data_IF_764615324193
#
_entry.id   IF_764615324193
#
_cell.length_a   1.000
_cell.length_b   1.000
_cell.length_c   1.000
_cell.angle_alpha   90.00
_cell.angle_beta   90.00
_cell.angle_gamma   90.00
#
_symmetry.space_group_name_H-M   'P 1'
#
loop_
_entity.id
_entity.type
_entity.pdbx_description
1 polymer ?
#
# COMPACT_ATOMS: atom_id res chain seq x y z
N UNK A 1 4.74 -31.08 -23.19
CA UNK A 1 4.57 -30.68 -21.38
C UNK A 1 4.00 -29.28 -21.13
N UNK A 2 4.02 -28.72 -21.98
CA UNK A 2 4.23 -26.77 -21.65
C UNK A 2 2.74 -26.78 -20.92
N UNK A 3 1.51 -27.50 -21.81
CA UNK A 3 -0.04 -27.06 -21.67
C UNK A 3 -0.35 -27.15 -19.89
N UNK A 4 -0.23 -28.48 -19.43
CA UNK A 4 -0.72 -28.22 -17.96
C UNK A 4 -0.32 -27.14 -16.83
N UNK A 5 1.37 -26.81 -16.84
CA UNK A 5 1.21 -25.70 -15.96
C UNK A 5 0.31 -24.68 -16.25
N UNK A 6 0.47 -24.09 -17.32
CA UNK A 6 -0.43 -22.77 -17.44
C UNK A 6 -2.32 -23.23 -16.97
N UNK A 7 -2.61 -24.39 -17.10
CA UNK A 7 -4.29 -24.59 -16.68
C UNK A 7 -4.32 -24.53 -15.11
N UNK A 8 -3.34 -24.63 -14.51
CA UNK A 8 -3.44 -24.74 -13.02
C UNK A 8 -2.92 -23.12 -12.84
N UNK A 9 -2.43 -22.39 -13.20
CA UNK A 9 -2.05 -20.90 -12.92
C UNK A 9 -3.25 -19.75 -12.80
N UNK A 10 -3.78 -20.05 -14.19
CA UNK A 10 -5.05 -18.90 -15.17
C UNK A 10 -5.58 -19.24 -13.92
N UNK A 11 -6.66 -20.33 -13.11
CA UNK A 11 -7.60 -20.21 -12.05
C UNK A 11 -6.55 -19.76 -11.04
N UNK A 12 -6.10 -19.66 -10.36
CA UNK A 12 -5.23 -18.92 -9.39
C UNK A 12 -4.88 -17.28 -9.72
N UNK A 13 -4.80 -16.88 -10.98
CA UNK A 13 -4.75 -15.29 -11.12
C UNK A 13 -5.72 -14.59 -11.12
N UNK A 14 -6.82 -15.73 -11.80
CA UNK A 14 -8.18 -15.14 -12.09
C UNK A 14 -8.76 -14.91 -10.70
N UNK A 15 -8.81 -15.96 -9.93
CA UNK A 15 -9.43 -15.91 -8.21
C UNK A 15 -8.55 -14.83 -7.38
N UNK A 16 -7.82 -14.32 -7.53
CA UNK A 16 -7.07 -13.31 -7.00
C UNK A 16 -7.71 -11.90 -7.44
N UNK A 17 -7.74 -11.78 -8.78
CA UNK A 17 -8.30 -10.58 -9.12
C UNK A 17 -9.68 -10.31 -9.22
N UNK A 18 -10.61 -11.63 -9.00
CA UNK A 18 -11.60 -11.58 -8.70
C UNK A 18 -12.08 -11.58 -7.14
N UNK A 19 -10.87 -11.76 -6.42
CA UNK A 19 -10.51 -11.39 -5.08
C UNK A 19 -10.43 -10.27 -4.41
N UNK A 20 -9.83 -9.61 -5.41
CA UNK A 20 -9.14 -7.82 -5.09
C UNK A 20 -10.30 -7.06 -5.71
N UNK A 21 -11.32 -7.50 -6.75
CA UNK A 21 -12.05 -6.91 -7.33
C UNK A 21 -13.47 -6.84 -6.64
N UNK A 22 -13.99 -8.26 -5.99
CA UNK A 22 -15.08 -8.05 -4.72
C UNK A 22 -14.93 -7.54 -3.76
N UNK A 23 -13.21 -7.18 -3.35
CA UNK A 23 -13.34 -5.90 -2.29
C UNK A 23 -13.59 -4.73 -3.20
N UNK A 24 -12.90 -4.41 -3.90
CA UNK A 24 -13.63 -3.18 -5.01
C UNK A 24 -14.77 -2.97 -5.09
N UNK A 25 -15.64 -3.74 -5.28
CA UNK A 25 -17.20 -4.06 -5.84
C UNK A 25 -18.09 -3.98 -4.64
N UNK A 26 -17.72 -4.25 -3.41
CA UNK A 26 -18.82 -4.77 -2.78
C UNK A 26 -18.54 -4.17 -0.90
N UNK A 27 -18.06 -2.69 -0.61
CA UNK A 27 -17.51 -2.15 0.23
C UNK A 27 -18.74 -2.33 1.67
N UNK A 28 -20.18 -2.44 1.17
CA UNK A 28 -20.88 -2.78 2.31
C UNK A 28 -21.19 -4.20 3.10
N UNK A 29 -20.64 -5.16 2.38
CA UNK A 29 -20.93 -6.34 2.73
C UNK A 29 -19.72 -6.86 3.91
N UNK A 30 -19.01 -6.42 3.53
CA UNK A 30 -17.70 -6.91 4.69
C UNK A 30 -17.46 -5.78 6.16
N UNK A 31 -17.95 -4.78 6.09
CA UNK A 31 -17.95 -3.35 7.25
C UNK A 31 -16.74 -2.91 7.21
N UNK A 32 -16.03 -2.53 6.20
CA UNK A 32 -14.74 -2.02 6.40
C UNK A 32 -14.12 -0.80 4.99
N UNK A 33 -15.07 -0.72 4.26
CA UNK A 33 -14.41 0.09 3.21
C UNK A 33 -15.13 1.53 3.52
N UNK A 34 -15.38 1.95 4.62
CA UNK A 34 -15.58 3.55 4.46
C UNK A 34 -14.25 3.75 3.72
N UNK A 35 -14.99 4.98 2.61
CA UNK A 35 -13.70 6.05 2.50
C UNK A 35 -12.97 6.45 3.80
N UNK A 36 -11.63 6.43 3.37
CA UNK A 36 -10.67 7.35 4.59
C UNK A 36 -11.61 8.08 5.02
N UNK A 37 -11.15 8.42 6.35
CA UNK A 37 -11.82 10.20 6.57
C UNK A 37 -10.59 11.11 6.48
N UNK A 38 -11.37 11.98 5.93
CA UNK A 38 -10.20 13.08 5.64
C UNK A 38 -9.32 13.55 6.94
N UNK A 39 -9.80 13.15 7.79
CA UNK A 39 -9.19 13.03 9.28
C UNK A 39 -7.60 12.28 9.04
N UNK A 40 -8.25 10.47 9.07
CA UNK A 40 -7.09 9.42 8.81
C UNK A 40 -6.21 9.84 7.61
N UNK A 41 -6.70 10.30 7.13
CA UNK A 41 -6.03 10.99 5.47
C UNK A 41 -5.29 11.95 6.06
N UNK A 42 -5.50 12.81 6.48
CA UNK A 42 -4.43 14.06 7.20
C UNK A 42 -4.23 13.32 8.32
N UNK A 43 -3.90 12.42 9.22
CA UNK A 43 -3.00 11.61 10.10
C UNK A 43 -1.91 10.47 9.47
N UNK A 44 -2.54 9.97 8.50
CA UNK A 44 -0.74 9.24 7.52
C UNK A 44 -0.49 10.05 7.03
N UNK A 45 -1.12 11.68 6.36
CA UNK A 45 -0.09 12.67 6.08
C UNK A 45 1.13 13.49 6.73
N UNK A 46 0.65 13.53 7.63
CA UNK A 46 1.35 13.78 9.02
C UNK A 46 2.29 13.22 9.56
N UNK A 47 2.45 11.68 9.44
CA UNK A 47 3.23 10.85 9.46
C UNK A 47 4.55 11.04 9.52
N UNK A 48 5.45 11.70 8.71
CA UNK A 48 6.38 12.34 7.57
C UNK A 48 7.01 13.66 7.96
N UNK A 49 7.92 13.28 7.74
CA UNK A 49 8.05 15.22 7.19
C UNK A 49 8.89 15.25 5.56
N UNK A 50 7.96 16.23 5.43
CA UNK A 50 7.45 16.32 3.85
C UNK A 50 8.86 17.06 3.32
N UNK A 51 9.48 17.96 3.65
CA UNK A 51 10.82 18.14 3.25
C UNK A 51 11.87 17.12 2.81
N UNK A 52 12.03 15.72 3.64
CA UNK A 52 12.46 14.93 3.17
C UNK A 52 12.21 13.99 2.41
N UNK A 53 10.71 14.28 1.66
CA UNK A 53 10.38 13.37 0.81
C UNK A 53 10.48 14.29 -0.98
N UNK A 54 11.13 13.26 -1.51
CA UNK A 54 11.41 12.92 -2.84
C UNK A 54 10.63 12.21 -3.83
N UNK A 55 10.01 11.34 -3.40
CA UNK A 55 9.90 10.16 -4.57
C UNK A 55 8.99 9.38 -2.90
N UNK A 56 7.43 9.48 -3.47
CA UNK A 56 6.79 8.74 -2.67
C UNK A 56 5.76 7.86 -3.15
N UNK A 57 4.88 6.39 -2.92
CA UNK A 57 4.40 5.53 -3.07
C UNK A 57 2.94 5.52 -2.64
N UNK A 58 1.68 5.70 -2.97
CA UNK A 58 0.45 5.33 -2.31
C UNK A 58 0.11 3.99 -2.93
N UNK A 59 -0.11 2.65 -2.11
CA UNK A 59 -0.33 1.51 -2.76
C UNK A 59 -2.26 1.28 -2.45
N UNK A 60 -2.57 1.31 -3.14
CA UNK A 60 -4.12 1.18 -3.18
C UNK A 60 -5.04 2.49 -3.13
N UNK A 61 -4.54 3.54 -3.85
CA UNK A 61 -4.60 4.92 -4.05
C UNK A 61 -6.42 5.43 -4.14
N UNK A 62 -7.37 4.36 -3.85
CA UNK A 62 -9.01 4.60 -3.80
C UNK A 62 -9.40 5.32 -5.33
N UNK A 63 -10.05 6.13 -4.82
CA UNK A 63 -10.46 7.17 -5.47
C UNK A 63 -9.88 8.20 -5.59
N UNK A 64 -8.65 8.40 -5.10
CA UNK A 64 -8.37 9.98 -4.71
C UNK A 64 -7.91 10.56 -3.61
N UNK A 65 -8.79 10.24 -2.34
CA UNK A 65 -8.71 11.05 -1.01
C UNK A 65 -7.67 10.92 -0.40
N UNK A 66 -6.99 10.34 -0.29
CA UNK A 66 -5.52 10.10 0.57
C UNK A 66 -4.57 10.40 -0.64
N UNK A 67 -4.63 10.85 -1.74
CA UNK A 67 -3.83 11.27 -2.79
C UNK A 67 -3.72 12.56 -2.89
N UNK A 68 -5.11 13.41 -2.59
CA UNK A 68 -4.79 14.56 -2.91
C UNK A 68 -4.28 15.06 -1.57
N UNK A 69 -4.36 14.65 -0.62
CA UNK A 69 -3.70 14.93 1.06
C UNK A 69 -2.24 15.03 0.91
N UNK A 70 -1.78 13.95 0.33
CA UNK A 70 -0.39 13.84 0.28
C UNK A 70 0.22 14.91 -1.19
N UNK A 71 -0.25 15.37 -2.46
CA UNK A 71 -0.10 16.29 -3.50
C UNK A 71 -0.05 17.33 -2.53
N UNK A 72 -1.24 17.66 -1.49
CA UNK A 72 -1.27 19.23 -1.00
C UNK A 72 0.06 19.20 -0.03
N UNK A 73 1.17 18.28 0.29
CA UNK A 73 2.24 18.67 1.08
C UNK A 73 3.59 17.95 0.15
N UNK A 74 3.42 17.40 -0.99
CA UNK A 74 4.45 17.36 -1.87
C UNK A 74 5.31 18.22 -2.39
N UNK A 75 6.58 18.83 -2.13
CA UNK A 75 7.37 19.39 -3.07
C UNK A 75 7.18 19.26 -4.45
N UNK A 76 7.55 20.84 -4.69
CA UNK A 76 6.99 20.99 -6.20
C UNK A 76 7.77 20.11 -7.38
N UNK A 77 9.09 19.49 -6.73
CA UNK A 77 9.82 18.68 -7.71
C UNK A 77 9.93 17.21 -7.16
N UNK A 78 9.23 17.37 -6.57
CA UNK A 78 8.94 15.44 -5.97
C UNK A 78 7.74 14.66 -6.66
N UNK A 79 7.97 13.51 -6.58
CA UNK A 79 6.89 12.43 -7.55
C UNK A 79 6.24 11.81 -6.20
N UNK A 80 4.93 11.69 -6.80
CA UNK A 80 3.88 10.65 -6.26
C UNK A 80 3.49 9.51 -7.16
N UNK A 81 3.58 8.23 -7.01
CA UNK A 81 3.26 6.86 -7.58
C UNK A 81 2.00 6.81 -6.88
N UNK A 82 0.88 6.72 -7.26
CA UNK A 82 -0.36 5.64 -7.21
C UNK A 82 -0.34 4.51 -7.52
N UNK A 83 -0.58 3.43 -6.97
CA UNK A 83 -0.77 2.34 -7.54
C UNK A 83 -2.20 2.12 -7.26
N UNK A 84 -2.47 1.51 -8.80
CA UNK A 84 -3.73 1.18 -8.20
C UNK A 84 -4.22 0.08 -9.84
N UNK A 85 -5.44 -1.38 -9.38
CA UNK A 85 -5.54 -2.17 -10.63
C UNK A 85 -7.28 -1.81 -10.73
N UNK A 86 -7.72 -1.03 -10.32
CA UNK A 86 -9.22 -1.21 -10.66
C UNK A 86 -9.26 -0.24 -11.67
N UNK A 87 -9.52 -0.80 -13.02
CA UNK A 87 -9.65 0.54 -14.61
C UNK A 87 -10.61 1.57 -14.02
N UNK A 88 -12.01 1.37 -13.46
CA UNK A 88 -12.67 3.09 -12.92
C UNK A 88 -11.91 3.95 -11.88
N UNK A 89 -11.21 3.14 -11.13
CA UNK A 89 -10.59 4.15 -10.42
C UNK A 89 -9.17 4.81 -10.91
N UNK A 90 -8.66 3.77 -11.24
CA UNK A 90 -7.35 4.23 -12.44
C UNK A 90 -7.68 5.53 -13.21
N UNK A 91 -8.86 5.42 -13.82
CA UNK A 91 -9.28 6.68 -14.68
C UNK A 91 -9.69 8.03 -14.31
N UNK A 92 -10.12 7.94 -12.91
CA UNK A 92 -10.52 9.12 -11.60
C UNK A 92 -8.91 9.36 -11.37
N UNK A 93 -7.57 8.68 -11.20
CA UNK A 93 -6.54 9.02 -10.54
C UNK A 93 -5.77 9.31 -12.14
N UNK A 94 -6.33 8.90 -13.61
CA UNK A 94 -4.99 9.79 -14.48
C UNK A 94 -5.87 11.32 -14.30
N UNK A 95 -7.59 11.76 -14.53
CA UNK A 95 -7.83 12.69 -14.57
C UNK A 95 -7.07 14.03 -13.39
N UNK A 96 -6.64 13.24 -12.57
CA UNK A 96 -5.63 14.02 -10.73
C UNK A 96 -4.43 14.12 -11.64
N UNK A 97 -3.96 13.34 -12.13
CA UNK A 97 -2.59 13.31 -12.97
C UNK A 97 -2.66 14.59 -14.20
N UNK A 98 -3.66 14.68 -14.67
CA UNK A 98 -3.68 15.68 -15.50
C UNK A 98 -3.49 17.35 -15.07
N UNK A 99 -4.03 16.96 -13.99
CA UNK A 99 -4.13 18.47 -12.59
C UNK A 99 -2.98 18.79 -12.42
N UNK A 100 -2.26 17.87 -12.19
CA UNK A 100 -1.12 17.85 -10.88
C UNK A 100 0.21 16.85 -11.33
N UNK A 101 0.92 17.30 -12.49
CA UNK A 101 2.30 16.22 -12.78
C UNK A 101 3.18 15.68 -11.74
N UNK A 102 3.13 16.33 -10.90
CA UNK A 102 3.96 15.53 -9.86
C UNK A 102 3.44 13.78 -9.64
N UNK A 103 2.14 13.70 -9.70
CA UNK A 103 1.47 12.69 -9.72
C UNK A 103 1.54 11.74 -10.87
N UNK A 104 2.11 10.32 -10.80
CA UNK A 104 2.52 9.51 -11.95
C UNK A 104 1.09 7.88 -11.16
N UNK A 105 0.60 8.13 -12.33
CA UNK A 105 -1.15 6.51 -12.10
C UNK A 105 -0.52 5.42 -12.34
N UNK A 106 0.24 4.70 -11.96
CA UNK A 106 0.79 3.21 -11.93
C UNK A 106 -0.57 2.17 -11.65
N UNK A 107 -0.61 1.51 -12.69
CA UNK A 107 -2.24 0.75 -13.18
C UNK A 107 -1.31 -0.75 -13.18
N UNK A 108 -0.66 -1.16 -11.75
CA UNK A 108 -0.25 -2.67 -11.36
C UNK A 108 -0.54 -2.97 -10.00
N UNK A 109 -0.23 -4.26 -10.13
CA UNK A 109 -0.19 -4.61 -8.32
C UNK A 109 1.06 -4.51 -7.78
N UNK A 110 0.75 -4.46 -5.87
CA UNK A 110 1.90 -3.49 -5.43
C UNK A 110 2.50 -4.92 -5.08
N UNK A 111 2.82 -5.72 -5.27
CA UNK A 111 3.52 -7.09 -5.64
C UNK A 111 4.49 -6.82 -6.47
N UNK A 112 4.41 -5.83 -7.12
CA UNK A 112 5.28 -5.72 -8.77
C UNK A 112 5.84 -4.06 -8.92
N UNK A 113 5.66 -3.69 -7.53
CA UNK A 113 6.77 -2.60 -6.81
C UNK A 113 8.34 -2.62 -7.03
N UNK A 114 8.41 -1.96 -7.81
CA UNK A 114 10.00 -1.97 -8.32
C UNK A 114 11.02 -0.70 -7.86
N UNK A 115 10.23 0.02 -7.63
CA UNK A 115 10.63 2.33 -7.54
C UNK A 115 11.87 1.77 -5.88
N UNK A 116 12.40 2.97 -6.13
CA UNK A 116 12.67 3.11 -4.54
C UNK A 116 12.23 4.58 -3.80
N UNK A 117 11.46 4.73 -3.08
CA UNK A 117 10.83 5.33 -2.09
C UNK A 117 10.97 5.95 -0.93
N UNK A 118 10.99 7.57 -0.36
CA UNK A 118 11.30 7.70 0.81
C UNK A 118 10.04 7.30 2.08
N UNK A 119 9.13 7.97 1.10
CA UNK A 119 7.77 7.17 2.11
C UNK A 119 6.91 6.34 1.12
N UNK A 120 5.73 5.27 1.75
CA UNK A 120 5.17 4.31 1.35
C UNK A 120 3.74 4.25 2.19
N UNK A 121 2.50 5.24 1.48
CA UNK A 121 1.60 5.14 2.25
C UNK A 121 0.84 3.82 1.78
N UNK A 122 -0.07 3.11 2.70
CA UNK A 122 -0.64 2.03 1.75
C UNK A 122 -2.04 2.32 2.66
N UNK A 123 -3.12 2.17 1.95
CA UNK A 123 -4.32 1.94 2.43
C UNK A 123 -4.94 0.42 1.46
N UNK A 124 -4.11 -0.41 1.48
CA UNK A 124 -4.32 -1.61 1.03
C UNK A 124 -5.02 -2.71 2.65
N UNK A 125 -6.47 -3.61 2.15
CA UNK A 125 -6.88 -3.62 3.24
C UNK A 125 -6.05 -5.33 3.21
N UNK A 126 -5.14 -5.14 3.72
CA UNK A 126 -3.98 -6.14 4.07
C UNK A 126 -4.51 -7.19 4.44
N UNK A 127 -5.17 -7.31 5.52
CA UNK A 127 -5.84 -8.64 6.35
C UNK A 127 -6.77 -9.18 5.89
N UNK A 128 -7.75 -8.93 4.36
CA UNK A 128 -8.33 -9.25 3.84
C UNK A 128 -7.56 -9.86 2.84
N UNK A 129 -6.15 -9.69 2.14
CA UNK A 129 -5.27 -10.32 1.42
C UNK A 129 -5.06 -11.84 1.81
N UNK A 130 -5.08 -13.00 0.55
CA UNK A 130 -4.42 -13.78 1.10
C UNK A 130 -2.76 -13.78 1.91
N UNK A 131 -2.52 -14.79 3.06
CA UNK A 131 -1.33 -14.60 3.48
C UNK A 131 0.18 -14.25 2.54
N UNK A 132 0.36 -15.27 1.38
CA UNK A 132 1.24 -15.06 1.12
C UNK A 132 1.26 -14.01 -0.05
N UNK A 133 0.18 -13.45 -0.41
CA UNK A 133 0.22 -12.15 -1.42
C UNK A 133 0.28 -10.85 -0.30
N UNK A 134 0.00 -10.76 1.28
CA UNK A 134 0.46 -9.80 1.93
C UNK A 134 1.77 -9.37 2.33
N UNK A 135 2.39 -11.04 2.48
CA UNK A 135 3.42 -11.20 2.72
C UNK A 135 4.80 -10.89 1.89
N UNK A 136 4.33 -10.78 0.46
CA UNK A 136 5.03 -10.29 -0.64
C UNK A 136 4.91 -8.98 -0.95
N UNK A 137 3.92 -8.18 -0.62
CA UNK A 137 3.18 -6.52 -0.59
C UNK A 137 4.59 -6.29 0.41
N UNK A 138 4.56 -6.41 1.68
CA UNK A 138 5.20 -6.23 2.55
C UNK A 138 6.42 -6.33 2.34
N UNK A 139 7.16 -7.41 1.98
CA UNK A 139 8.51 -7.49 1.48
C UNK A 139 9.09 -6.62 0.08
N UNK A 140 7.99 -6.55 -0.77
CA UNK A 140 8.11 -5.77 -1.60
C UNK A 140 8.43 -3.90 -0.96
N UNK A 141 7.62 -3.72 -0.17
CA UNK A 141 7.33 -2.38 0.36
C UNK A 141 8.85 -2.12 1.15
N UNK A 142 8.82 -2.99 1.80
CA UNK A 142 10.54 -2.79 2.69
C UNK A 142 11.05 -2.92 2.09
N UNK A 143 11.89 -3.54 0.54
CA UNK A 143 12.99 -3.42 -0.22
C UNK A 143 12.84 -2.02 -0.77
N UNK A 144 11.70 -1.60 -0.95
CA UNK A 144 11.36 -0.45 -1.67
C UNK A 144 11.96 0.93 -1.30
N UNK A 145 12.17 1.18 0.39
CA UNK A 145 12.64 2.22 1.04
C UNK A 145 13.49 2.42 0.82
N UNK A 146 14.37 3.76 0.47
CA UNK A 146 15.16 4.44 0.78
C UNK A 146 15.47 3.83 2.12
N UNK A 147 17.08 4.24 2.47
CA UNK A 147 17.55 4.46 3.82
C UNK A 147 16.73 5.49 4.26
N UNK A 148 16.38 5.24 5.83
CA UNK A 148 15.60 6.01 6.58
C UNK A 148 14.29 6.65 6.37
N UNK A 149 13.72 5.90 4.87
CA UNK A 149 12.50 5.70 4.14
C UNK A 149 11.43 5.15 5.46
N UNK A 150 9.78 5.36 5.35
CA UNK A 150 9.15 5.11 6.04
C UNK A 150 7.75 4.35 5.43
N UNK A 151 7.18 2.78 6.08
CA UNK A 151 6.11 2.38 5.07
C UNK A 151 5.01 3.08 6.23
N UNK A 152 3.99 3.67 6.32
CA UNK A 152 2.51 3.79 6.48
C UNK A 152 1.19 3.25 5.89
N UNK A 153 1.00 2.56 7.33
CA UNK A 153 -0.22 1.90 7.07
C UNK A 153 -0.84 2.32 7.90
N UNK A 154 -2.32 2.15 7.72
CA UNK A 154 -3.86 1.91 8.67
C UNK A 154 -4.29 0.66 8.72
N UNK A 155 -5.06 0.60 9.83
CA UNK A 155 -5.43 -0.94 9.87
C UNK A 155 -6.83 -0.84 10.81
N UNK A 156 -7.95 -1.25 11.16
CA UNK A 156 -8.78 -1.18 11.92
C UNK A 156 -8.86 -1.83 12.97
N UNK A 157 -7.86 -3.11 13.05
CA UNK A 157 -7.63 -4.08 14.40
C UNK A 157 -5.50 -4.08 14.63
N UNK A 158 -5.23 -4.92 15.51
CA UNK A 158 -3.66 -4.58 15.65
C UNK A 158 -3.56 -6.08 15.20
N UNK A 159 -4.30 -7.35 14.64
CA UNK A 159 -3.99 -8.50 14.21
C UNK A 159 -2.97 -8.71 12.85
N UNK A 160 -2.74 -7.17 12.45
CA UNK A 160 -1.50 -7.16 11.21
C UNK A 160 -0.11 -6.93 12.01
N UNK A 161 -0.04 -6.78 13.10
CA UNK A 161 1.28 -6.80 14.24
C UNK A 161 2.24 -7.86 14.06
N UNK A 162 2.18 -8.84 13.95
CA UNK A 162 2.82 -9.52 14.32
C UNK A 162 3.98 -10.13 12.90
N UNK A 163 2.65 -9.50 11.71
CA UNK A 163 3.12 -9.70 10.19
C UNK A 163 4.30 -8.79 10.00
N UNK A 164 3.77 -7.37 10.57
CA UNK A 164 4.12 -6.14 10.55
C UNK A 164 5.83 -6.31 11.17
N UNK A 165 5.99 -7.21 12.35
CA UNK A 165 6.91 -7.00 12.50
C UNK A 165 8.29 -8.39 12.26
N UNK A 166 7.58 -8.85 11.13
CA UNK A 166 8.59 -9.81 10.61
C UNK A 166 9.49 -8.60 9.35
N UNK A 167 8.65 -7.49 9.13
CA UNK A 167 9.48 -6.62 8.01
C UNK A 167 10.29 -5.52 8.96
N UNK A 168 9.29 -4.97 9.90
CA UNK A 168 9.30 -3.56 10.49
C UNK A 168 9.62 -3.80 11.61
N UNK A 169 10.31 -2.30 12.39
CA UNK A 169 10.19 -1.64 13.61
C UNK A 169 8.86 -0.79 13.04
N UNK A 170 8.13 -0.81 14.25
CA UNK A 170 6.89 0.11 13.98
C UNK A 170 6.33 0.89 14.93
N UNK A 171 5.99 1.66 15.30
CA UNK A 171 5.36 2.80 16.49
C UNK A 171 3.84 2.89 15.93
N UNK A 172 2.77 3.44 16.40
CA UNK A 172 1.63 2.84 16.13
C UNK A 172 0.80 4.59 17.16
N UNK A 173 -0.21 5.16 16.40
CA UNK A 173 -1.35 6.30 17.06
C UNK A 173 -2.52 5.66 16.77
N UNK A 174 -3.55 6.08 16.94
CA UNK A 174 -4.72 5.37 17.34
C UNK A 174 -5.89 6.68 16.84
N UNK A 175 -5.94 6.96 15.50
CA UNK A 175 -6.87 7.71 15.53
C UNK A 175 -8.67 7.27 15.39
N UNK A 176 -8.84 8.21 16.59
CA UNK A 176 -10.21 8.18 16.79
C UNK A 176 -11.84 8.80 16.46
N UNK A 177 -11.59 10.00 15.58
CA UNK A 177 -12.57 10.46 15.00
C UNK A 177 -12.84 9.70 13.08
N UNK A 178 -11.83 8.85 13.20
CA UNK A 178 -12.55 7.86 12.05
C UNK A 178 -13.09 6.86 12.55
N UNK A 179 -13.90 6.78 11.35
CA UNK A 179 -15.59 5.80 12.02
C UNK A 179 -15.03 4.37 10.97
N UNK A 180 -15.30 3.38 11.28
CA UNK A 180 -15.05 2.82 12.49
C UNK A 180 -13.47 3.61 12.57
N UNK A 181 -12.76 3.81 14.00
CA UNK A 181 -11.66 3.99 15.08
C UNK A 181 -10.41 3.41 14.10
N UNK A 182 -9.10 3.71 14.06
CA UNK A 182 -8.38 3.33 13.42
C UNK A 182 -7.08 3.34 13.81
N UNK A 183 -6.55 2.29 13.50
CA UNK A 183 -4.57 2.63 13.93
C UNK A 183 -3.94 2.65 13.07
N UNK A 184 -2.76 3.63 13.25
CA UNK A 184 -1.74 4.17 11.94
C UNK A 184 -0.76 3.67 12.60
N UNK A 185 -0.13 2.56 11.61
CA UNK A 185 1.11 2.60 11.90
C UNK A 185 2.39 3.07 10.86
N UNK A 186 3.81 3.85 11.68
CA UNK A 186 4.62 4.00 11.10
C UNK A 186 5.77 3.08 11.31
N UNK A 187 5.94 2.84 9.99
CA UNK A 187 7.19 1.59 9.83
C UNK A 187 8.61 1.63 9.45
N UNK A 188 9.37 1.37 10.13
CA UNK A 188 11.05 1.24 9.03
C UNK A 188 11.52 0.28 9.22
N UNK A 189 11.83 -0.01 7.90
CA UNK A 189 13.25 -1.35 8.03
C UNK A 189 13.90 -1.68 8.83
N UNK A 190 13.44 -3.27 8.43
CA UNK A 190 14.82 -3.76 9.66
C UNK A 190 16.38 -3.58 9.14
N UNK A 191 17.50 -3.23 10.10
CA UNK A 191 18.46 -3.04 9.69
C UNK A 191 19.09 -4.11 8.32
N UNK A 192 18.58 -5.28 9.01
CA UNK A 192 18.78 -6.41 8.28
C UNK A 192 18.24 -7.04 6.94
N UNK A 193 17.45 -6.47 6.95
CA UNK A 193 16.26 -6.60 4.84
C UNK A 193 17.35 -6.16 3.72
N UNK A 194 18.39 -5.24 3.93
CA UNK A 194 19.40 -5.25 3.25
C UNK A 194 20.04 -6.20 2.61
N UNK A 195 19.74 -7.46 3.20
CA UNK A 195 20.78 -9.09 2.96
C UNK A 195 20.20 -9.05 1.26
N UNK A 196 21.41 -9.08 0.32
CA UNK A 196 21.24 -9.01 -1.16
C UNK A 196 20.85 -10.64 -0.97
N UNK A 197 20.18 -10.35 -2.48
CA UNK A 197 19.53 -11.26 -2.97
C UNK A 197 19.62 -12.50 -2.82
N UNK A 198 19.21 -13.75 -1.84
CA UNK A 198 19.06 -15.31 -2.35
C UNK A 198 17.93 -15.93 -2.33
N UNK A 199 17.72 -16.85 -2.64
CA UNK A 199 16.13 -17.14 -2.48
C UNK A 199 16.60 -18.18 -1.27
N UNK A 200 15.86 -18.09 -0.63
CA UNK A 200 15.06 -18.80 0.67
C UNK A 200 14.05 -18.86 1.22
N UNK A 201 13.16 -19.69 1.60
CA UNK A 201 12.01 -19.81 2.05
C UNK A 201 11.53 -19.33 3.32
N UNK A 202 10.96 -18.20 3.38
CA UNK A 202 10.70 -17.47 4.98
C UNK A 202 9.62 -18.41 5.49
N UNK A 203 9.50 -19.46 6.10
CA UNK A 203 8.39 -20.03 6.80
C UNK A 203 7.71 -19.15 7.86
N UNK A 204 6.48 -18.42 7.06
CA UNK A 204 5.89 -17.62 8.38
C UNK A 204 5.27 -19.03 9.23
N UNK A 205 5.29 -19.03 10.50
CA UNK A 205 4.52 -20.28 11.03
C UNK A 205 3.50 -19.28 11.78
#
# INVERSE_FOLDING_TARGET
MSNKLLSKILPCVQCRVDYMMSFAVSPRSFGTLFPSSGQLCKRMAESVDWLQINCAAELGAGDGVLTRHLLSRLKTDAVLEAWKIQPKLVRKLIKLQEMDPRLQVVNKFAEKMTGKYDAIFSCLPLLSLPVMVRGRILKRACNALNDGGVFIQFQYSTVLEKTLSCFFEWTRSYEVVNVPPAWVYICTPHQKCNIRGNTGDVILI
#
